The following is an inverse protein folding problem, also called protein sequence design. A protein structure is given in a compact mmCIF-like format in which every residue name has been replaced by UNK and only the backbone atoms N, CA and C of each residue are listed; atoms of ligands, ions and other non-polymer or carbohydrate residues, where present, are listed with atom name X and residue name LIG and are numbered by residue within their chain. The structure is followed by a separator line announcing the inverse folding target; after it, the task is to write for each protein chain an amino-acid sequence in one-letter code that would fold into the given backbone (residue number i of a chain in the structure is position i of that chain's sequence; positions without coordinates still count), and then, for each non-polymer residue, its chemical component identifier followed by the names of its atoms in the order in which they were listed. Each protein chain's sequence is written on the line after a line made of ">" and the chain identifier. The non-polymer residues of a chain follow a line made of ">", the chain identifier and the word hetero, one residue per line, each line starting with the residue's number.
data_IF_295410846542
#
_entry.id   IF_295410846542
#
_cell.length_a   1.000
_cell.length_b   1.000
_cell.length_c   1.000
_cell.angle_alpha   90.00
_cell.angle_beta   90.00
_cell.angle_gamma   90.00
#
_symmetry.space_group_name_H-M   'P 1'
#
loop_
_entity.id
_entity.type
_entity.pdbx_description
1 polymer ?
#
# COMPACT_ATOMS: atom_id res chain seq x y z
N UNK A 1 56.50 -31.69 39.49
CA UNK A 1 56.32 -30.18 39.81
C UNK A 1 55.32 -30.00 39.32
N UNK A 2 53.80 -30.49 39.61
CA UNK A 2 53.46 -29.75 40.56
C UNK A 2 53.16 -28.26 40.62
N UNK A 3 51.88 -27.58 40.66
CA UNK A 3 50.79 -28.07 41.49
C UNK A 3 49.39 -27.85 40.39
N UNK A 4 48.33 -28.63 40.44
CA UNK A 4 47.37 -28.34 40.28
C UNK A 4 46.34 -27.73 41.13
N UNK A 5 45.18 -27.00 41.18
CA UNK A 5 44.35 -26.58 42.01
C UNK A 5 43.04 -27.06 41.87
N UNK A 6 42.04 -27.24 42.54
CA UNK A 6 40.98 -27.87 42.72
C UNK A 6 40.27 -26.97 43.35
N UNK A 7 38.69 -26.81 43.58
CA UNK A 7 37.68 -26.52 44.04
C UNK A 7 36.58 -26.23 43.55
N UNK A 8 35.06 -26.73 42.63
CA UNK A 8 34.27 -27.24 43.87
C UNK A 8 33.24 -25.99 44.34
N UNK A 9 31.74 -26.19 44.52
CA UNK A 9 31.04 -27.23 44.64
C UNK A 9 29.78 -27.39 43.99
N UNK A 10 28.67 -28.17 44.11
CA UNK A 10 27.32 -28.46 43.27
C UNK A 10 26.32 -28.39 44.57
N UNK A 11 25.24 -28.42 44.38
CA UNK A 11 24.04 -28.45 45.48
C UNK A 11 23.14 -27.30 46.20
N UNK A 12 21.99 -27.18 46.29
CA UNK A 12 20.89 -27.75 46.50
C UNK A 12 19.70 -26.91 46.98
N UNK A 13 18.39 -27.02 47.05
CA UNK A 13 17.21 -27.87 46.88
C UNK A 13 15.95 -27.02 46.52
N UNK A 14 15.18 -27.25 45.54
CA UNK A 14 13.76 -28.32 45.57
C UNK A 14 12.96 -28.22 46.41
N UNK A 15 11.45 -28.40 46.11
CA UNK A 15 10.59 -28.20 47.11
C UNK A 15 9.65 -26.81 46.88
N UNK A 16 8.41 -26.42 47.39
CA UNK A 16 6.99 -27.45 47.44
C UNK A 16 5.88 -26.62 46.59
N UNK A 17 4.98 -27.46 46.23
CA UNK A 17 3.93 -26.94 45.61
C UNK A 17 2.70 -27.46 46.73
N UNK A 18 1.89 -25.79 46.96
CA UNK A 18 0.48 -26.32 47.57
C UNK A 18 -0.57 -25.93 46.70
N UNK A 19 -1.80 -26.19 46.63
CA UNK A 19 -2.79 -25.78 46.13
C UNK A 19 -3.77 -25.77 47.49
N UNK A 20 -4.55 -24.52 47.00
CA UNK A 20 -5.81 -23.77 47.74
C UNK A 20 -5.68 -22.88 47.15
N UNK A 21 -7.64 -22.04 47.04
CA UNK A 21 -8.70 -22.03 47.49
C UNK A 21 -9.14 -21.30 47.36
N UNK A 22 -10.52 -21.32 46.32
CA UNK A 22 -11.37 -20.04 45.83
C UNK A 22 -11.89 -19.26 47.28
N UNK A 23 -11.82 -17.53 47.22
CA UNK A 23 -12.30 -17.03 47.52
C UNK A 23 -12.55 -15.34 46.56
N UNK A 24 -14.00 -15.18 46.31
CA UNK A 24 -14.06 -14.05 45.57
C UNK A 24 -14.35 -12.68 46.49
N UNK A 25 -13.50 -11.58 46.05
CA UNK A 25 -14.04 -10.27 46.01
C UNK A 25 -13.85 -9.39 45.08
N UNK A 26 -14.41 -8.97 44.45
CA UNK A 26 -14.53 -7.68 43.25
C UNK A 26 -14.46 -6.39 44.44
N UNK A 27 -13.03 -5.64 43.67
CA UNK A 27 -12.85 -4.54 43.95
C UNK A 27 -12.18 -3.91 42.66
N UNK A 28 -13.18 -3.07 41.92
CA UNK A 28 -12.94 -2.62 40.73
C UNK A 28 -11.79 -1.14 40.98
N UNK A 29 -10.57 -1.62 40.28
CA UNK A 29 -9.39 -0.77 39.66
C UNK A 29 -10.17 -0.08 38.53
N UNK A 30 -9.79 1.21 39.14
CA UNK A 30 -10.83 2.31 38.04
C UNK A 30 -9.20 2.34 37.01
N UNK A 31 -9.41 2.20 36.07
CA UNK A 31 -8.01 2.43 35.40
C UNK A 31 -8.47 3.28 34.69
N UNK A 32 -7.59 4.57 34.64
CA UNK A 32 -7.82 6.10 34.38
C UNK A 32 -7.41 5.36 32.82
N UNK A 33 -8.23 5.01 31.48
CA UNK A 33 -7.77 4.92 30.17
C UNK A 33 -7.88 6.84 30.04
N UNK A 34 -6.62 6.61 29.40
CA UNK A 34 -5.68 8.24 29.07
C UNK A 34 -6.79 8.57 27.34
N UNK A 35 -8.14 9.30 27.41
CA UNK A 35 -9.17 9.12 26.38
C UNK A 35 -8.61 10.68 25.87
N UNK A 36 -7.20 10.15 25.04
CA UNK A 36 -7.06 10.93 23.77
C UNK A 36 -8.19 10.81 22.69
N UNK A 37 -9.14 12.04 22.47
CA UNK A 37 -10.33 11.86 21.38
C UNK A 37 -9.74 10.94 20.09
N UNK A 38 -10.40 10.49 19.34
CA UNK A 38 -10.47 9.71 18.31
C UNK A 38 -9.76 10.49 17.08
N UNK A 39 -8.66 10.79 17.12
CA UNK A 39 -8.19 11.22 15.80
C UNK A 39 -9.26 10.91 14.63
N UNK A 40 -9.94 11.73 14.39
CA UNK A 40 -10.78 11.48 12.93
C UNK A 40 -9.65 11.76 11.76
N UNK A 41 -9.37 10.82 11.53
CA UNK A 41 -8.24 10.85 10.33
C UNK A 41 -9.29 11.16 9.12
N UNK A 42 -9.30 11.91 8.49
CA UNK A 42 -10.18 12.79 7.54
C UNK A 42 -9.87 11.41 6.79
N UNK A 43 -10.76 10.62 6.03
CA UNK A 43 -10.64 10.25 4.70
C UNK A 43 -9.85 10.85 3.81
N UNK A 44 -8.64 10.47 2.66
CA UNK A 44 -8.49 11.39 1.85
C UNK A 44 -9.05 11.71 0.88
N UNK A 45 -10.17 12.90 1.12
CA UNK A 45 -10.99 13.44 0.12
C UNK A 45 -10.12 14.34 -0.74
N UNK A 46 -9.19 13.76 -1.50
CA UNK A 46 -8.49 14.02 -2.59
C UNK A 46 -9.75 14.98 -3.43
N UNK A 47 -9.25 15.83 -4.19
CA UNK A 47 -10.14 16.61 -5.28
C UNK A 47 -9.80 15.45 -6.71
N UNK A 48 -10.78 14.45 -6.79
CA UNK A 48 -10.42 13.85 -7.90
C UNK A 48 -11.06 14.37 -9.17
N UNK A 49 -11.71 15.06 -9.37
CA UNK A 49 -12.69 15.69 -10.17
C UNK A 49 -12.39 16.35 -11.62
N UNK A 50 -10.58 17.13 -11.77
CA UNK A 50 -10.12 17.79 -12.39
C UNK A 50 -8.98 16.85 -12.84
N UNK A 51 -8.43 15.35 -12.55
CA UNK A 51 -7.20 14.91 -13.27
C UNK A 51 -7.03 14.46 -14.58
N UNK A 52 -6.44 14.77 -15.20
CA UNK A 52 -6.70 14.21 -17.07
C UNK A 52 -6.80 12.88 -17.24
N UNK A 53 -6.31 11.92 -16.06
CA UNK A 53 -6.42 10.48 -16.61
C UNK A 53 -7.50 9.48 -16.58
N UNK A 54 -8.15 9.91 -15.19
CA UNK A 54 -9.63 9.81 -15.33
C UNK A 54 -10.34 10.47 -15.95
N UNK A 55 -10.47 11.59 -16.67
CA UNK A 55 -10.98 12.45 -17.66
C UNK A 55 -10.91 11.81 -19.21
N UNK A 56 -9.74 11.27 -19.45
CA UNK A 56 -9.58 10.44 -20.67
C UNK A 56 -9.96 9.09 -20.70
N UNK A 57 -9.88 8.15 -19.40
CA UNK A 57 -10.40 7.01 -19.52
C UNK A 57 -11.74 6.43 -18.83
N UNK A 58 -12.67 7.54 -19.01
CA UNK A 58 -13.57 7.31 -18.36
C UNK A 58 -14.64 7.30 -19.63
N UNK A 59 -14.92 7.42 -20.21
CA UNK A 59 -16.00 6.68 -21.28
C UNK A 59 -15.31 4.93 -21.54
N UNK A 60 -13.86 5.16 -21.76
CA UNK A 60 -13.52 3.21 -21.50
C UNK A 60 -13.63 2.36 -21.20
N UNK A 61 -13.70 3.13 -19.50
CA UNK A 61 -14.76 2.36 -18.63
C UNK A 61 -16.33 2.39 -18.21
N UNK A 62 -16.86 2.81 -19.16
CA UNK A 62 -18.42 2.67 -19.37
C UNK A 62 -18.34 1.97 -20.52
N UNK A 63 -17.68 1.96 -21.71
CA UNK A 63 -17.98 0.97 -22.71
C UNK A 63 -17.38 -0.28 -23.02
N UNK A 64 -15.92 -0.41 -22.60
CA UNK A 64 -15.69 -1.50 -22.14
C UNK A 64 -16.50 -2.25 -21.65
N UNK A 65 -16.61 -4.00 -22.27
CA UNK A 65 -17.84 -5.02 -21.71
C UNK A 65 -17.17 -6.63 -22.14
N UNK A 66 -16.41 -6.81 -23.10
CA UNK A 66 -15.87 -7.77 -23.41
C UNK A 66 -14.63 -8.04 -22.19
N UNK A 67 -14.32 -8.81 -21.52
CA UNK A 67 -13.40 -9.23 -20.69
C UNK A 67 -11.61 -8.85 -21.50
N UNK A 68 -11.68 -8.84 -22.15
CA UNK A 68 -10.11 -8.42 -23.14
C UNK A 68 -10.11 -6.47 -23.95
N UNK A 69 -11.53 -6.25 -23.43
CA UNK A 69 -11.44 -4.49 -23.59
C UNK A 69 -10.84 -4.69 -21.98
N UNK A 70 -11.79 -4.90 -20.80
CA UNK A 70 -11.95 -4.42 -19.69
C UNK A 70 -10.71 -4.72 -18.87
N UNK A 71 -9.43 -6.18 -19.61
CA UNK A 71 -8.05 -5.93 -19.27
C UNK A 71 -7.44 -5.15 -20.17
N UNK A 72 -7.15 -4.73 -21.05
CA UNK A 72 -6.88 -3.56 -22.14
C UNK A 72 -7.19 -2.24 -21.42
N UNK A 73 -8.27 -1.80 -21.32
CA UNK A 73 -8.57 -0.25 -20.00
C UNK A 73 -7.53 -0.56 -19.13
N UNK A 74 -7.74 -1.52 -18.04
CA UNK A 74 -7.06 -1.40 -16.81
C UNK A 74 -5.59 -1.28 -16.90
N UNK A 75 -5.24 -2.38 -18.23
CA UNK A 75 -3.71 -2.02 -18.06
C UNK A 75 -3.08 -0.84 -18.52
N UNK A 76 -3.67 -0.14 -19.64
CA UNK A 76 -3.49 1.66 -20.51
C UNK A 76 -3.37 2.26 -19.16
N UNK A 77 -4.68 2.07 -18.34
CA UNK A 77 -5.01 3.51 -16.89
C UNK A 77 -3.54 2.66 -15.74
N UNK A 78 -3.42 1.68 -15.67
CA UNK A 78 -2.13 1.72 -14.85
C UNK A 78 -1.01 2.18 -15.54
N UNK A 79 -0.38 2.10 -16.83
CA UNK A 79 0.41 2.70 -17.55
C UNK A 79 0.50 4.11 -17.55
N UNK A 80 -0.41 4.70 -17.52
CA UNK A 80 -1.06 6.10 -17.34
C UNK A 80 -0.20 6.68 -15.74
N UNK A 81 -0.80 5.73 -14.75
CA UNK A 81 -0.61 6.27 -13.33
C UNK A 81 0.76 5.64 -12.94
N UNK A 82 1.50 4.95 -13.57
CA UNK A 82 2.88 4.62 -13.43
C UNK A 82 3.70 5.30 -13.63
N UNK A 83 3.21 6.32 -15.12
CA UNK A 83 4.38 7.15 -15.64
C UNK A 83 4.01 8.54 -14.98
N UNK A 84 2.57 8.73 -14.57
CA UNK A 84 2.62 9.87 -13.77
C UNK A 84 3.59 9.58 -12.39
N UNK A 85 3.45 8.57 -11.92
CA UNK A 85 3.86 8.22 -10.72
C UNK A 85 5.58 8.25 -10.69
N UNK A 86 6.08 8.04 -11.72
CA UNK A 86 7.38 8.26 -11.79
C UNK A 86 7.71 9.62 -11.99
N UNK A 87 7.19 10.57 -12.83
CA UNK A 87 6.97 11.90 -12.92
C UNK A 87 7.21 12.53 -12.09
N UNK A 88 6.13 12.74 -10.82
CA UNK A 88 5.58 13.22 -9.49
C UNK A 88 7.35 12.83 -8.72
N UNK A 89 7.65 11.70 -8.74
CA UNK A 89 8.77 11.70 -7.64
C UNK A 89 10.04 12.16 -8.69
N UNK A 90 10.36 12.00 -9.95
CA UNK A 90 10.94 13.21 -10.70
C UNK A 90 11.11 14.69 -10.18
N UNK A 91 9.90 14.87 -10.49
CA UNK A 91 9.76 16.23 -10.11
C UNK A 91 10.30 16.79 -8.28
N UNK A 92 9.49 16.06 -7.65
CA UNK A 92 10.27 15.82 -6.45
C UNK A 92 10.98 16.39 -5.89
N UNK A 93 12.30 15.18 -6.80
CA UNK A 93 13.75 15.11 -6.89
C UNK A 93 14.25 16.38 -7.00
N UNK A 94 14.06 17.42 -7.96
CA UNK A 94 14.58 18.26 -8.51
C UNK A 94 14.63 19.25 -6.96
N UNK A 95 14.12 19.66 -5.99
CA UNK A 95 14.00 20.48 -5.10
C UNK A 95 14.93 19.61 -4.21
N UNK A 96 15.97 19.09 -4.26
CA UNK A 96 17.11 18.30 -2.97
C UNK A 96 17.98 18.43 -3.64
N UNK A 97 19.02 18.87 -2.95
CA UNK A 97 20.25 19.64 -3.82
C UNK A 97 21.60 17.67 -3.17
N UNK A 98 20.72 17.31 -1.93
CA UNK A 98 21.66 16.14 -0.49
C UNK A 98 21.13 14.65 -1.87
N UNK A 99 22.30 13.88 -1.81
CA UNK A 99 22.07 12.43 -2.49
C UNK A 99 21.02 11.88 -1.21
N UNK A 100 21.84 12.13 0.22
CA UNK A 100 20.60 11.11 1.00
C UNK A 100 19.39 11.64 1.24
N UNK A 101 18.64 12.74 0.50
CA UNK A 101 17.32 12.78 0.86
C UNK A 101 16.91 12.70 -0.54
N UNK A 102 18.07 12.51 -1.88
CA UNK A 102 16.93 12.14 -3.18
C UNK A 102 16.76 10.64 -2.48
N UNK A 103 18.00 9.77 -2.43
CA UNK A 103 18.00 8.55 -1.53
C UNK A 103 16.23 8.32 -1.22
N UNK A 104 16.67 8.60 0.06
CA UNK A 104 15.25 8.52 0.65
C UNK A 104 13.85 8.27 -0.12
N UNK A 105 13.67 9.56 -0.85
CA UNK A 105 12.37 9.91 -1.63
C UNK A 105 12.29 8.45 -2.78
N UNK A 106 13.39 7.91 -3.09
CA UNK A 106 14.27 6.85 -3.66
C UNK A 106 13.62 5.17 -2.74
N UNK A 107 14.33 5.00 -1.80
CA UNK A 107 13.53 4.39 -0.89
C UNK A 107 12.15 4.16 -0.27
N UNK A 108 11.62 5.61 -0.52
CA UNK A 108 10.06 5.97 -0.38
C UNK A 108 9.56 4.89 -1.73
N UNK A 109 9.78 5.60 -2.79
CA UNK A 109 9.53 4.99 -4.26
C UNK A 109 9.36 3.50 -4.00
N UNK A 110 10.23 2.88 -4.16
CA UNK A 110 10.78 1.29 -4.09
C UNK A 110 9.99 0.63 -2.64
N UNK A 111 9.33 1.69 -1.88
CA UNK A 111 8.83 0.77 -0.88
C UNK A 111 7.24 1.15 -1.11
N UNK A 112 6.48 1.76 -1.80
CA UNK A 112 5.32 1.97 -1.75
C UNK A 112 5.15 0.99 -3.55
N UNK A 113 6.05 0.49 -4.04
CA UNK A 113 5.51 -0.49 -5.61
C UNK A 113 5.53 -1.55 -4.80
N UNK A 114 6.34 -2.07 -3.82
CA UNK A 114 5.97 -3.38 -3.37
C UNK A 114 4.75 -3.42 -2.29
N UNK A 115 4.19 -2.20 -1.97
CA UNK A 115 2.83 -2.40 -1.46
C UNK A 115 1.96 -2.77 -2.57
N UNK A 116 1.94 -1.59 -3.60
CA UNK A 116 0.84 -1.94 -4.33
C UNK A 116 1.13 -3.59 -5.16
N UNK A 117 2.69 -3.82 -5.65
CA UNK A 117 2.07 -5.10 -5.99
C UNK A 117 1.95 -6.24 -4.73
N UNK A 118 1.77 -6.15 -3.71
CA UNK A 118 1.32 -7.05 -2.19
C UNK A 118 -0.36 -6.59 -2.18
N UNK A 119 -0.72 -5.50 -3.08
CA UNK A 119 -2.36 -5.39 -3.07
C UNK A 119 -2.96 -6.00 -4.25
N UNK A 120 -2.02 -5.61 -5.61
CA UNK A 120 -1.92 -6.85 -6.28
C UNK A 120 -2.65 -8.21 -6.30
N UNK A 121 -1.25 -9.03 -5.62
CA UNK A 121 -1.64 -10.28 -5.40
C UNK A 121 -2.82 -10.58 -4.76
N UNK A 122 -3.41 -9.17 -3.68
CA UNK A 122 -4.70 -9.65 -2.47
C UNK A 122 -5.54 -9.65 -3.55
N UNK A 123 -5.67 -9.20 -4.57
CA UNK A 123 -7.21 -9.20 -4.87
C UNK A 123 -6.56 -10.12 -5.90
N UNK A 124 -5.96 -10.16 -6.71
CA UNK A 124 -5.41 -11.86 -7.14
C UNK A 124 -6.23 -13.03 -6.64
N UNK A 125 -6.23 -13.40 -5.46
CA UNK A 125 -6.61 -13.56 -4.44
C UNK A 125 -7.45 -13.94 -3.85
N UNK A 126 -8.66 -12.90 -4.09
CA UNK A 126 -10.14 -12.56 -3.91
C UNK A 126 -10.82 -13.13 -4.51
N UNK A 127 -10.26 -13.15 -5.71
CA UNK A 127 -10.85 -13.79 -7.22
C UNK A 127 -10.02 -15.15 -7.68
N UNK A 128 -9.73 -15.99 -6.07
CA UNK A 128 -9.11 -17.15 -6.72
C UNK A 128 -10.28 -18.07 -5.71
N UNK A 129 -9.90 -19.49 -6.20
CA UNK A 129 -10.57 -20.54 -5.23
C UNK A 129 -9.45 -20.83 -4.14
N UNK A 130 -9.33 -20.09 -2.95
CA UNK A 130 -8.35 -20.11 -1.99
C UNK A 130 -8.95 -21.41 -0.98
N UNK A 131 -9.80 -22.17 -1.62
CA UNK A 131 -9.93 -23.79 -1.10
C UNK A 131 -8.87 -24.73 -1.56
N UNK A 132 -8.32 -24.63 -2.87
CA UNK A 132 -7.14 -25.16 -3.32
C UNK A 132 -5.86 -24.42 -2.72
N UNK A 133 -4.72 -24.68 -2.62
CA UNK A 133 -3.73 -24.45 -2.03
C UNK A 133 -2.81 -23.90 -2.97
N UNK A 134 -2.17 -22.45 -2.78
CA UNK A 134 -1.33 -21.70 -4.02
C UNK A 134 -0.66 -22.32 -5.02
N UNK A 135 -1.02 -22.66 -6.30
CA UNK A 135 -0.48 -23.80 -7.27
C UNK A 135 -1.17 -23.77 -8.97
N UNK A 136 -0.75 -24.67 -9.46
CA UNK A 136 -1.22 -24.66 -11.09
C UNK A 136 -2.84 -25.38 -11.11
N UNK A 137 -2.91 -25.73 -9.79
CA UNK A 137 -3.90 -26.71 -9.79
C UNK A 137 -5.57 -25.46 -9.03
N UNK A 138 -4.98 -23.85 -8.65
CA UNK A 138 -5.86 -23.25 -8.13
C UNK A 138 -6.22 -22.51 -9.43
N UNK A 139 -7.71 -22.08 -9.41
CA UNK A 139 -8.22 -21.34 -10.43
C UNK A 139 -8.55 -19.96 -10.07
N UNK A 140 -8.59 -18.69 -10.99
CA UNK A 140 -8.88 -17.41 -11.08
C UNK A 140 -9.82 -17.46 -12.04
N UNK A 141 -10.59 -15.77 -10.97
CA UNK A 141 -12.12 -15.65 -11.91
C UNK A 141 -11.33 -14.68 -13.06
N UNK A 142 -12.31 -14.59 -14.26
CA UNK A 142 -11.79 -13.60 -15.42
C UNK A 142 -11.55 -12.68 -15.36
N UNK A 143 -12.11 -11.84 -14.11
CA UNK A 143 -12.17 -10.80 -13.66
C UNK A 143 -10.88 -9.95 -12.86
N UNK A 144 -10.02 -11.38 -12.32
CA UNK A 144 -8.48 -11.33 -11.21
C UNK A 144 -8.14 -10.16 -12.17
N UNK A 145 -7.39 -10.60 -13.05
CA UNK A 145 -6.58 -9.51 -13.76
C UNK A 145 -6.83 -8.46 -13.58
N UNK A 146 -8.00 -7.91 -14.34
CA UNK A 146 -8.68 -6.77 -14.58
C UNK A 146 -8.75 -5.71 -12.98
N UNK A 147 -8.96 -6.71 -11.87
CA UNK A 147 -9.25 -6.54 -10.51
C UNK A 147 -7.54 -5.82 -10.19
N UNK A 148 -6.45 -6.94 -9.83
CA UNK A 148 -5.12 -6.71 -9.74
C UNK A 148 -4.69 -5.24 -10.49
N UNK A 149 -4.72 -5.00 -11.56
CA UNK A 149 -4.18 -4.01 -12.52
C UNK A 149 -5.10 -2.77 -12.22
N UNK A 150 -6.51 -2.41 -11.81
CA UNK A 150 -7.12 -1.45 -11.31
C UNK A 150 -6.60 -1.09 -9.21
N UNK A 151 -6.94 -2.03 -8.50
CA UNK A 151 -6.13 -1.97 -7.56
C UNK A 151 -5.11 -1.13 -7.55
N UNK A 152 -3.84 -1.62 -8.45
CA UNK A 152 -2.63 -0.97 -9.01
C UNK A 152 -2.53 0.32 -9.02
N UNK A 153 -3.40 0.49 -9.87
CA UNK A 153 -3.19 1.84 -10.77
C UNK A 153 -4.03 2.96 -9.63
N UNK A 154 -5.28 2.47 -9.00
CA UNK A 154 -5.92 3.55 -8.18
C UNK A 154 -4.94 3.68 -6.56
N UNK A 155 -3.75 3.12 -6.60
CA UNK A 155 -3.20 2.93 -5.44
C UNK A 155 -2.14 3.95 -5.45
N UNK A 156 -1.61 4.11 -6.93
CA UNK A 156 -0.47 4.91 -7.56
C UNK A 156 -1.48 6.31 -7.63
N UNK A 157 -2.27 6.15 -8.10
CA UNK A 157 -3.49 7.32 -8.65
C UNK A 157 -3.53 8.11 -7.27
N UNK A 158 -4.10 7.35 -6.12
CA UNK A 158 -4.55 7.96 -4.58
C UNK A 158 -3.21 8.54 -4.27
N UNK A 159 -1.77 8.32 -4.41
CA UNK A 159 -0.79 8.28 -3.88
C UNK A 159 0.13 9.64 -4.59
N UNK A 160 -0.19 9.56 -5.82
CA UNK A 160 0.32 10.99 -7.21
C UNK A 160 -0.09 12.08 -6.22
N UNK A 161 -1.87 11.85 -6.26
CA UNK A 161 -2.55 13.23 -5.97
C UNK A 161 -2.22 13.93 -4.57
N UNK A 162 -2.22 12.80 -3.50
CA UNK A 162 -1.44 13.19 -1.87
C UNK A 162 -0.50 13.98 -2.55
N UNK A 163 0.77 13.47 -3.19
CA UNK A 163 1.86 14.46 -3.42
C UNK A 163 1.75 15.44 -4.38
N UNK A 164 0.48 15.94 -5.06
CA UNK A 164 0.39 17.27 -5.79
C UNK A 164 -0.31 18.00 -4.34
N UNK A 165 -1.62 17.38 -3.88
CA UNK A 165 -1.58 18.40 -2.60
C UNK A 165 -0.70 18.44 -1.45
N UNK A 166 0.03 17.75 -1.10
CA UNK A 166 1.06 18.27 0.02
C UNK A 166 1.73 18.84 -0.37
N UNK A 167 2.68 19.14 -1.92
CA UNK A 167 3.78 19.65 -2.57
C UNK A 167 3.41 20.84 -3.36
N UNK A 168 2.61 20.46 -4.69
CA UNK A 168 2.09 21.54 -5.86
C UNK A 168 1.16 22.43 -5.71
N UNK A 169 0.86 22.55 -4.05
CA UNK A 169 -0.63 23.07 -3.96
C UNK A 169 -0.02 24.91 -4.90
N UNK A 170 -1.47 25.35 -4.40
CA UNK A 170 -1.29 27.04 -4.74
C UNK A 170 -0.48 28.15 -3.85
N UNK A 171 0.99 28.37 -4.46
CA UNK A 171 1.91 29.31 -3.23
C UNK A 171 2.96 28.50 -2.76
N UNK A 172 3.00 26.92 -2.99
CA UNK A 172 3.82 26.30 -2.27
C UNK A 172 5.49 27.14 -3.28
N UNK A 173 6.55 26.07 -2.56
CA UNK A 173 7.78 26.61 -3.00
C UNK A 173 8.32 25.55 -4.27
N UNK A 174 7.39 24.41 -4.15
CA UNK A 174 7.71 23.83 -5.57
C UNK A 174 6.82 24.22 -7.04
N UNK A 175 5.68 25.00 -6.71
CA UNK A 175 5.11 25.31 -7.77
C UNK A 175 4.02 24.28 -8.23
N UNK A 176 2.89 24.91 -9.23
CA UNK A 176 2.26 24.52 -9.60
C UNK A 176 2.37 22.84 -10.73
N UNK A 177 1.84 21.99 -10.28
CA UNK A 177 1.71 20.33 -11.08
C UNK A 177 1.27 19.91 -12.17
N UNK A 178 2.59 20.40 -13.06
CA UNK A 178 2.07 19.62 -14.71
C UNK A 178 2.04 17.90 -14.63
N UNK A 179 0.79 17.58 -15.23
CA UNK A 179 0.60 16.36 -15.47
C UNK A 179 1.75 16.06 -16.95
N UNK A 180 2.21 14.86 -16.57
CA UNK A 180 2.87 14.27 -17.90
C UNK A 180 1.74 13.34 -19.06
N UNK A 181 0.51 13.34 -18.55
CA UNK A 181 -0.56 12.89 -18.70
C UNK A 181 -0.94 13.53 -19.87
N UNK A 182 -0.77 13.37 -21.43
CA UNK A 182 -1.63 14.29 -22.48
C UNK A 182 -2.48 12.94 -23.63
N UNK A 183 -2.91 12.25 -23.04
CA UNK A 183 -3.40 11.13 -23.91
C UNK A 183 -5.02 11.08 -23.92
N UNK A 184 -5.49 10.19 -25.08
CA UNK A 184 -7.03 10.14 -25.15
C UNK A 184 -7.90 8.95 -24.34
N UNK A 185 -7.24 8.52 -23.20
CA UNK A 185 -8.08 7.17 -22.76
C UNK A 185 -6.99 6.08 -23.24
N UNK A 186 -8.26 4.93 -23.45
CA UNK A 186 -7.83 3.42 -23.48
C UNK A 186 -7.58 3.03 -25.31
N UNK A 187 -7.82 4.16 -26.26
CA UNK A 187 -8.19 3.76 -28.00
C UNK A 187 -8.64 2.28 -28.24
N UNK A 188 -10.02 2.01 -27.25
CA UNK A 188 -10.76 1.06 -27.88
C UNK A 188 -10.67 0.61 -28.99
N UNK A 189 -11.47 1.72 -30.01
CA UNK A 189 -11.35 1.50 -31.10
C UNK A 189 -10.77 0.51 -32.09
N UNK A 190 -9.05 0.43 -31.43
CA UNK A 190 -8.30 -0.65 -32.27
C UNK A 190 -8.54 -2.11 -31.83
N UNK A 191 -9.75 -2.26 -30.94
CA UNK A 191 -9.87 -4.02 -30.56
C UNK A 191 -10.99 -4.53 -31.32
N UNK A 192 -11.84 -3.72 -32.26
CA UNK A 192 -13.07 -4.08 -32.57
C UNK A 192 -13.31 -3.98 -34.11
#
# INVERSE_FOLDING_TARGET
>A
MSNAKIVSFIGVTLFTLVVSGCAATNASVHSEEETAPPRTVKALQVKTDDNPIDQAFGEDFETASATTEINYVANAYLEAWEAEWNHILAELKKHYEHPEDINTLTKYKNSYEKFVEQASDLETIDWSDTSVAPGPDRTEGTGARSASLLEEAELLKRQVLHLIDNYFYDSSEYGEYIYLYQGNGAELDLLR
#
